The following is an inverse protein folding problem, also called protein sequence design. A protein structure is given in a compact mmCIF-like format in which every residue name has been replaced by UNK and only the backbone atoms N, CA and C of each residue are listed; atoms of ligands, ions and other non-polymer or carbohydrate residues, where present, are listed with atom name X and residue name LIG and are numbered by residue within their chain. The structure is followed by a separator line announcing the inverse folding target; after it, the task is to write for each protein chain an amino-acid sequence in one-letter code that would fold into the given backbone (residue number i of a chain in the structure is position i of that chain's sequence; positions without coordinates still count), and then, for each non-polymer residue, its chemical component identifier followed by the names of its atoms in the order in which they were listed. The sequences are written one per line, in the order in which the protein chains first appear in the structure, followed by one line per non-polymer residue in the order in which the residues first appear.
data_IF_068377419520
#
_entry.id   IF_068377419520
#
_cell.length_a   1.000
_cell.length_b   1.000
_cell.length_c   1.000
_cell.angle_alpha   90.00
_cell.angle_beta   90.00
_cell.angle_gamma   90.00
#
_symmetry.space_group_name_H-M   'P 1'
#
loop_
_entity.id
_entity.type
_entity.pdbx_description
1 polymer ?
#
# COMPACT_ATOMS: atom_id res chain seq x y z
N UNK A 1 86.30 -56.44 -11.57
CA UNK A 1 85.73 -55.10 -11.15
C UNK A 1 84.76 -54.17 -12.02
N UNK A 2 83.31 -54.73 -11.28
CA UNK A 2 82.56 -53.77 -10.07
C UNK A 2 82.88 -52.63 -9.89
N UNK A 3 82.03 -52.04 -10.42
CA UNK A 3 81.51 -50.72 -9.70
C UNK A 3 82.46 -49.61 -10.01
N UNK A 4 81.81 -48.49 -10.33
CA UNK A 4 81.05 -47.32 -9.77
C UNK A 4 80.23 -46.01 -10.44
N UNK A 5 79.51 -45.82 -11.80
CA UNK A 5 79.48 -45.62 -12.44
C UNK A 5 77.76 -45.50 -12.34
N UNK A 6 77.20 -45.95 -11.64
CA UNK A 6 75.69 -46.40 -11.61
C UNK A 6 74.40 -46.20 -10.48
N UNK A 7 75.19 -45.12 -9.00
CA UNK A 7 74.74 -44.55 -8.42
C UNK A 7 74.34 -43.19 -7.89
N UNK A 8 75.14 -42.26 -9.46
CA UNK A 8 75.08 -40.79 -8.88
C UNK A 8 73.98 -40.17 -9.78
N UNK A 9 73.47 -41.24 -10.61
CA UNK A 9 72.26 -40.45 -11.55
C UNK A 9 70.65 -40.64 -11.07
N UNK A 10 71.04 -41.12 -10.28
CA UNK A 10 68.82 -41.88 -10.18
C UNK A 10 68.75 -40.87 -8.79
N UNK A 11 69.88 -40.28 -8.09
CA UNK A 11 69.47 -39.94 -6.66
C UNK A 11 68.38 -37.94 -7.47
N UNK A 12 69.12 -37.57 -8.03
CA UNK A 12 69.03 -36.31 -8.48
C UNK A 12 67.70 -35.75 -8.92
N UNK A 13 67.02 -37.35 -9.91
CA UNK A 13 65.72 -37.55 -10.52
C UNK A 13 64.98 -37.74 -9.91
N UNK A 14 65.17 -38.30 -8.65
CA UNK A 14 63.94 -38.59 -7.82
C UNK A 14 63.39 -37.15 -7.02
N UNK A 15 64.66 -36.22 -6.39
CA UNK A 15 64.15 -35.12 -5.59
C UNK A 15 63.72 -34.14 -6.57
N UNK A 16 63.84 -33.68 -7.81
CA UNK A 16 63.09 -32.91 -8.85
C UNK A 16 61.27 -33.77 -8.81
N UNK A 17 61.49 -34.36 -8.90
CA UNK A 17 59.91 -35.30 -9.11
C UNK A 17 58.96 -35.45 -7.54
N UNK A 18 59.81 -34.75 -6.58
CA UNK A 18 58.52 -34.79 -5.37
C UNK A 18 58.80 -33.59 -5.25
N UNK A 19 59.75 -32.42 -5.02
CA UNK A 19 59.35 -30.87 -5.18
C UNK A 19 58.35 -30.52 -6.45
N UNK A 20 58.17 -31.09 -7.38
CA UNK A 20 57.53 -30.56 -8.51
C UNK A 20 55.88 -31.17 -8.48
N UNK A 21 55.40 -32.05 -7.38
CA UNK A 21 54.63 -32.35 -7.24
C UNK A 21 53.57 -32.13 -5.77
N UNK A 22 54.21 -31.22 -5.22
CA UNK A 22 53.96 -30.41 -3.85
C UNK A 22 53.14 -29.06 -4.30
N UNK A 23 53.23 -28.36 -5.21
CA UNK A 23 52.21 -27.34 -5.78
C UNK A 23 51.18 -27.33 -7.21
N UNK A 24 50.10 -27.76 -6.43
CA UNK A 24 49.22 -28.09 -7.16
C UNK A 24 47.76 -28.95 -6.56
N UNK A 25 47.55 -28.52 -5.01
CA UNK A 25 46.36 -27.87 -4.74
C UNK A 25 45.68 -26.81 -5.06
N UNK A 26 45.04 -27.32 -6.34
CA UNK A 26 43.80 -26.21 -6.93
C UNK A 26 43.29 -25.69 -5.80
N UNK A 27 43.11 -24.70 -5.77
CA UNK A 27 41.89 -23.77 -4.60
C UNK A 27 40.73 -24.45 -5.70
N UNK A 28 40.45 -25.37 -4.92
CA UNK A 28 38.75 -25.61 -5.25
C UNK A 28 38.00 -24.63 -4.68
N UNK A 29 37.76 -23.49 -6.01
CA UNK A 29 36.69 -22.59 -5.59
C UNK A 29 35.73 -23.74 -5.16
N UNK A 30 35.39 -22.84 -3.69
CA UNK A 30 34.16 -23.38 -2.70
C UNK A 30 32.48 -22.85 -3.86
N UNK A 31 32.79 -23.91 -4.88
CA UNK A 31 31.30 -23.61 -5.47
C UNK A 31 30.39 -23.36 -4.37
N UNK A 32 29.40 -22.40 -4.51
CA UNK A 32 28.92 -22.67 -2.97
C UNK A 32 27.56 -22.70 -3.61
N UNK A 33 26.87 -24.04 -3.42
CA UNK A 33 25.98 -24.69 -3.64
C UNK A 33 25.06 -23.71 -4.89
N UNK A 34 24.40 -23.90 -5.31
CA UNK A 34 23.26 -22.96 -6.37
C UNK A 34 22.35 -22.88 -5.75
N UNK A 35 22.19 -21.38 -5.30
CA UNK A 35 20.93 -20.83 -4.28
C UNK A 35 19.72 -21.87 -4.51
N UNK A 36 18.89 -21.61 -3.46
CA UNK A 36 17.58 -22.55 -3.80
C UNK A 36 16.81 -21.34 -4.32
N UNK A 37 16.59 -22.00 -5.48
CA UNK A 37 15.31 -21.03 -6.24
C UNK A 37 14.07 -20.15 -5.66
N UNK A 38 13.71 -21.28 -4.87
CA UNK A 38 12.92 -20.82 -4.00
C UNK A 38 13.25 -19.50 -3.05
N UNK A 39 14.51 -19.45 -2.38
CA UNK A 39 14.62 -19.39 -1.70
C UNK A 39 15.07 -17.29 -2.10
N UNK A 40 15.80 -17.37 -2.76
CA UNK A 40 16.81 -16.15 -4.18
C UNK A 40 15.25 -15.70 -4.49
N UNK A 41 13.90 -16.33 -5.25
CA UNK A 41 12.63 -15.86 -5.73
C UNK A 41 12.27 -14.93 -4.30
N UNK A 42 12.49 -15.27 -3.18
CA UNK A 42 11.58 -14.44 -2.02
C UNK A 42 12.70 -13.44 -1.70
N UNK A 43 14.02 -14.04 -1.80
CA UNK A 43 14.85 -12.55 -1.49
C UNK A 43 14.28 -11.16 -2.80
N UNK A 44 14.52 -11.85 -3.60
CA UNK A 44 14.15 -10.53 -4.99
C UNK A 44 13.34 -10.06 -4.42
N UNK A 45 11.89 -10.74 -4.08
CA UNK A 45 10.41 -10.20 -3.99
C UNK A 45 10.19 -9.07 -2.77
N UNK A 46 11.01 -9.68 -1.67
CA UNK A 46 11.33 -9.00 -0.69
C UNK A 46 11.90 -7.52 -0.69
N UNK A 47 13.28 -7.60 -1.71
CA UNK A 47 13.73 -6.48 -1.84
C UNK A 47 13.08 -5.57 -2.95
N UNK A 48 11.98 -5.96 -3.90
CA UNK A 48 11.69 -4.99 -4.77
C UNK A 48 10.82 -3.95 -4.65
N UNK A 49 10.04 -2.82 -5.21
CA UNK A 49 9.53 -1.96 -4.99
C UNK A 49 8.36 -2.30 -5.32
N UNK A 50 7.32 -1.54 -4.64
CA UNK A 50 5.75 -1.60 -5.54
C UNK A 50 5.43 -1.69 -6.71
N UNK A 51 6.31 -1.36 -7.44
CA UNK A 51 6.27 -1.24 -9.14
C UNK A 51 6.77 -2.35 -10.11
N UNK A 52 7.67 -2.56 -9.08
CA UNK A 52 8.61 -4.47 -9.74
C UNK A 52 7.27 -5.15 -9.41
N UNK A 53 6.35 -5.06 -8.02
CA UNK A 53 5.96 -5.97 -7.87
C UNK A 53 4.42 -5.93 -8.36
N UNK A 54 3.96 -5.01 -8.69
CA UNK A 54 3.13 -4.80 -9.60
C UNK A 54 2.94 -5.75 -10.72
N UNK A 55 3.77 -5.18 -11.60
CA UNK A 55 4.15 -6.44 -12.69
C UNK A 55 4.47 -7.86 -12.56
N UNK A 56 5.47 -8.25 -11.34
CA UNK A 56 5.65 -9.18 -11.32
C UNK A 56 3.75 -10.52 -10.90
N UNK A 57 3.44 -9.61 -10.31
CA UNK A 57 1.59 -10.69 -9.72
C UNK A 57 0.68 -10.08 -11.02
N UNK A 58 0.61 -8.80 -11.77
CA UNK A 58 0.00 -8.39 -13.04
C UNK A 58 -1.44 -8.00 -12.75
N UNK A 59 -1.22 -6.84 -11.24
CA UNK A 59 -2.03 -5.79 -11.32
C UNK A 59 -1.87 -4.45 -12.06
N UNK A 60 -3.20 -4.12 -12.81
CA UNK A 60 -2.94 -2.70 -13.49
C UNK A 60 -3.19 -1.62 -12.68
N UNK A 61 -2.55 -1.80 -11.01
CA UNK A 61 -2.29 -0.18 -10.61
C UNK A 61 -0.78 -0.15 -10.66
N UNK A 62 -0.10 -0.57 -11.94
CA UNK A 62 0.77 -0.41 -13.20
C UNK A 62 0.52 -0.56 -14.48
N UNK A 63 1.13 0.15 -15.19
CA UNK A 63 0.77 0.11 -16.58
C UNK A 63 -0.77 0.57 -17.32
N UNK A 64 -1.38 -0.05 -16.66
CA UNK A 64 -2.73 0.77 -16.94
C UNK A 64 -3.00 1.66 -16.61
N UNK A 65 -2.57 1.49 -15.15
CA UNK A 65 -2.49 2.66 -13.80
C UNK A 65 -1.42 2.82 -13.63
N UNK A 66 -0.84 4.22 -12.96
CA UNK A 66 0.34 4.77 -12.32
C UNK A 66 -0.32 5.05 -10.76
N UNK A 67 -0.46 3.94 -9.89
CA UNK A 67 -0.51 4.28 -8.43
C UNK A 67 0.64 3.94 -8.04
N UNK A 68 1.55 2.88 -7.94
CA UNK A 68 1.99 2.50 -7.20
C UNK A 68 3.44 3.52 -6.98
N UNK A 69 3.74 4.43 -7.62
CA UNK A 69 4.90 5.17 -6.80
C UNK A 69 4.25 6.39 -5.75
N UNK A 70 3.07 6.41 -5.58
CA UNK A 70 2.01 6.95 -5.13
C UNK A 70 1.79 6.45 -3.60
N UNK A 71 1.66 4.77 -3.76
CA UNK A 71 1.72 4.17 -2.82
C UNK A 71 2.74 3.90 -2.45
N UNK A 72 3.86 3.82 -3.05
CA UNK A 72 5.15 3.52 -2.46
C UNK A 72 5.10 5.10 -1.48
N UNK A 73 5.42 5.98 -1.79
CA UNK A 73 5.49 7.11 -1.52
C UNK A 73 4.82 7.24 0.21
N UNK A 74 3.69 6.82 0.23
CA UNK A 74 2.75 7.02 1.24
C UNK A 74 3.20 6.16 2.58
N UNK A 75 3.32 4.36 1.67
CA UNK A 75 3.43 3.44 2.40
C UNK A 75 4.48 2.81 2.76
N UNK A 76 5.23 3.49 2.05
CA UNK A 76 6.50 2.31 2.00
C UNK A 76 7.69 2.48 4.19
N UNK A 77 7.44 3.79 4.51
CA UNK A 77 7.40 3.82 5.90
C UNK A 77 6.99 2.64 6.69
N UNK A 78 5.53 1.92 6.50
CA UNK A 78 4.82 0.36 7.07
C UNK A 78 5.84 -0.88 6.94
N UNK A 79 6.49 -0.68 5.93
CA UNK A 79 7.14 -2.31 5.13
C UNK A 79 7.29 -3.00 5.89
N UNK A 80 8.27 -2.59 7.34
CA UNK A 80 8.52 -3.36 8.48
C UNK A 80 7.76 -3.48 9.75
N UNK A 81 6.76 -2.76 9.50
CA UNK A 81 5.86 -2.73 10.65
C UNK A 81 4.31 -4.52 10.60
N UNK A 82 4.33 -4.24 11.83
CA UNK A 82 2.55 -5.34 11.67
C UNK A 82 1.69 -4.46 11.89
N UNK A 83 0.54 -4.68 10.75
CA UNK A 83 -0.69 -3.51 11.08
C UNK A 83 -1.96 -4.62 10.02
N UNK A 84 -2.75 -3.94 9.95
CA UNK A 84 -3.90 -4.95 8.99
C UNK A 84 -3.94 -3.95 7.83
N UNK A 85 -3.84 -4.22 6.40
CA UNK A 85 -4.40 -3.56 5.68
C UNK A 85 -6.04 -3.93 4.51
N UNK A 86 -6.86 -3.58 4.38
CA UNK A 86 -8.40 -3.84 3.83
C UNK A 86 -7.87 -3.44 2.82
N UNK A 87 -8.30 -4.45 1.64
CA UNK A 87 -8.46 -3.68 0.32
C UNK A 87 -9.95 -4.04 0.23
N UNK A 88 -11.04 -2.82 -0.10
CA UNK A 88 -12.10 -3.52 -1.07
C UNK A 88 -12.12 -3.86 -2.57
N UNK A 89 -12.50 -5.07 -3.12
CA UNK A 89 -12.21 -5.88 -4.09
C UNK A 89 -10.66 -6.15 -4.61
N UNK A 90 -11.02 -7.31 -4.22
CA UNK A 90 -10.29 -8.60 -4.62
C UNK A 90 -9.84 -8.54 -6.03
N UNK A 91 -10.54 -8.06 -6.97
CA UNK A 91 -10.71 -8.06 -8.08
C UNK A 91 -10.70 -9.41 -9.08
N UNK A 92 -10.34 -9.18 -10.73
CA UNK A 92 -10.62 -10.19 -11.38
C UNK A 92 -12.28 -10.71 -11.25
N UNK A 93 -13.50 -10.17 -11.02
CA UNK A 93 -14.68 -10.66 -11.04
C UNK A 93 -15.45 -11.52 -10.57
N UNK A 94 -15.65 -12.53 -11.72
CA UNK A 94 -16.60 -13.68 -11.62
C UNK A 94 -15.14 -14.69 -12.25
N UNK A 95 -13.57 -14.25 -12.55
CA UNK A 95 -12.71 -15.01 -13.29
C UNK A 95 -12.06 -15.52 -12.26
N UNK A 96 -12.09 -16.20 -11.69
CA UNK A 96 -11.21 -16.85 -10.83
C UNK A 96 -9.60 -17.00 -11.08
N UNK A 97 -9.17 -16.98 -12.02
CA UNK A 97 -7.49 -17.19 -12.52
C UNK A 97 -7.04 -15.61 -12.37
N UNK A 98 -7.80 -14.16 -12.47
CA UNK A 98 -7.43 -12.78 -12.67
C UNK A 98 -7.25 -12.55 -10.73
N UNK A 99 -7.81 -13.00 -9.95
CA UNK A 99 -8.46 -12.80 -8.72
C UNK A 99 -7.17 -12.28 -7.38
N UNK A 100 -6.81 -11.59 -7.01
CA UNK A 100 -6.03 -11.23 -5.98
C UNK A 100 -4.69 -11.03 -6.55
N UNK A 101 -4.93 -10.41 -7.54
CA UNK A 101 -3.58 -9.80 -8.15
C UNK A 101 -2.56 -9.14 -7.28
N UNK A 102 -3.44 -7.95 -6.54
CA UNK A 102 -3.45 -6.76 -5.85
C UNK A 102 -2.62 -7.22 -4.36
N UNK A 103 -3.93 -8.04 -3.60
CA UNK A 103 -3.45 -8.80 -2.35
C UNK A 103 -1.78 -9.58 -2.61
N UNK A 104 -1.49 -10.33 -3.33
CA UNK A 104 -0.42 -10.70 -3.76
C UNK A 104 0.89 -9.49 -3.50
N UNK A 105 0.79 -8.82 -4.29
CA UNK A 105 1.80 -7.54 -4.64
C UNK A 105 1.70 -7.00 -2.78
N UNK A 106 0.68 -6.85 -2.01
CA UNK A 106 0.84 -6.49 -0.78
C UNK A 106 1.05 -7.22 0.19
N UNK A 107 1.02 -8.26 0.20
CA UNK A 107 1.71 -9.56 1.07
C UNK A 107 3.50 -9.12 0.49
N UNK A 108 3.52 -8.91 -0.45
CA UNK A 108 4.98 -8.89 -0.63
C UNK A 108 5.48 -7.82 -0.20
N UNK A 109 5.14 -6.66 -0.27
CA UNK A 109 5.43 -5.21 -0.05
C UNK A 109 5.40 -5.50 1.68
N UNK A 110 4.33 -5.54 2.11
CA UNK A 110 4.63 -5.92 3.53
C UNK A 110 4.41 -7.21 4.32
N UNK A 111 5.51 -7.61 4.52
CA UNK A 111 5.32 -9.48 4.74
C UNK A 111 5.19 -9.56 5.91
N UNK A 112 5.21 -8.45 7.23
CA UNK A 112 4.46 -8.75 8.47
C UNK A 112 2.71 -8.08 8.61
N UNK A 113 2.54 -7.41 7.65
CA UNK A 113 0.98 -7.16 7.47
C UNK A 113 -0.29 -8.13 7.63
N UNK A 114 -1.14 -7.85 8.22
CA UNK A 114 -2.40 -8.87 7.48
C UNK A 114 -3.02 -7.94 6.40
N UNK A 115 -3.10 -8.81 5.28
CA UNK A 115 -3.69 -8.27 4.17
C UNK A 115 -4.90 -9.03 4.21
N UNK A 116 -6.16 -8.32 4.09
CA UNK A 116 -7.38 -8.50 4.10
C UNK A 116 -8.11 -8.12 3.39
N UNK A 117 -8.78 -8.50 2.13
CA UNK A 117 -9.93 -8.26 1.12
C UNK A 117 -11.27 -8.68 1.41
N UNK A 118 -11.69 -7.68 1.01
CA UNK A 118 -13.65 -7.78 0.64
C UNK A 118 -13.73 -7.86 -0.67
N UNK A 119 -14.86 -8.73 -1.04
CA UNK A 119 -15.62 -9.25 -2.41
C UNK A 119 -16.61 -9.48 -2.79
N UNK A 120 -17.66 -9.00 -3.57
CA UNK A 120 -19.14 -9.29 -3.71
C UNK A 120 -18.97 -10.72 -4.23
N UNK A 121 -17.85 -11.39 -4.87
CA UNK A 121 -17.65 -13.08 -5.49
C UNK A 121 -17.10 -13.50 -4.41
N UNK A 122 -17.53 -14.85 -4.40
CA UNK A 122 -16.37 -15.09 -3.52
C UNK A 122 -15.54 -15.85 -3.92
N UNK A 123 -14.04 -15.22 -2.76
CA UNK A 123 -12.71 -15.47 -3.35
C UNK A 123 -11.92 -16.03 -2.18
N UNK A 124 -13.08 -16.63 -1.03
CA UNK A 124 -12.35 -17.28 0.14
C UNK A 124 -11.59 -18.01 0.43
N UNK A 125 -11.31 -18.50 -0.97
CA UNK A 125 -9.99 -19.30 -1.36
C UNK A 125 -9.17 -18.91 -1.12
N UNK A 126 -8.81 -17.69 -1.35
CA UNK A 126 -7.38 -16.94 -1.20
C UNK A 126 -7.07 -17.25 -0.02
N UNK A 127 -7.75 -17.54 0.96
CA UNK A 127 -7.07 -17.40 2.57
C UNK A 127 -6.41 -18.48 2.50
N UNK A 128 -4.87 -17.59 3.20
CA UNK A 128 -3.86 -18.69 3.23
C UNK A 128 -2.97 -17.41 3.60
N UNK A 129 -2.34 -18.23 5.18
CA UNK A 129 -1.26 -17.29 5.69
C UNK A 129 -1.88 -16.09 6.27
N UNK A 130 -1.15 -14.98 5.96
CA UNK A 130 -1.38 -13.55 6.26
C UNK A 130 -2.61 -12.97 5.27
N UNK A 131 -3.02 -13.25 4.49
CA UNK A 131 -4.11 -13.48 3.52
C UNK A 131 -5.27 -13.75 4.21
N UNK A 132 -6.55 -13.04 4.21
CA UNK A 132 -7.45 -13.22 4.33
C UNK A 132 -8.85 -12.75 3.50
N UNK A 133 -9.43 -13.28 2.96
CA UNK A 133 -10.69 -12.76 1.82
C UNK A 133 -11.84 -13.25 2.76
N UNK A 134 -12.95 -12.17 2.50
CA UNK A 134 -14.29 -12.22 2.98
C UNK A 134 -15.11 -11.79 1.98
N UNK A 135 -16.29 -12.71 1.55
CA UNK A 135 -17.25 -12.39 0.55
C UNK A 135 -18.41 -11.40 1.41
N UNK A 136 -18.67 -10.50 0.78
CA UNK A 136 -19.58 -9.87 1.10
C UNK A 136 -19.99 -8.40 0.31
N UNK A 137 -21.04 -7.07 0.38
CA UNK A 137 -20.72 -6.04 0.03
C UNK A 137 -20.09 -5.28 0.50
N UNK A 138 -19.20 -4.39 0.44
CA UNK A 138 -18.47 -3.22 0.49
C UNK A 138 -19.41 -1.98 1.17
N UNK A 139 -20.92 -1.87 1.17
CA UNK A 139 -22.06 -0.96 1.67
C UNK A 139 -22.58 -1.88 2.74
N UNK A 140 -22.42 -3.06 2.96
CA UNK A 140 -22.87 -4.03 4.15
C UNK A 140 -22.12 -3.61 5.17
N UNK A 141 -22.59 -2.40 6.63
CA UNK A 141 -21.61 -3.01 7.77
C UNK A 141 -21.39 -3.81 9.04
N UNK A 142 -22.22 -4.54 8.76
CA UNK A 142 -22.16 -5.47 9.36
C UNK A 142 -21.32 -6.94 9.03
N UNK A 143 -20.89 -6.66 7.68
CA UNK A 143 -19.99 -7.67 7.06
C UNK A 143 -18.32 -6.80 7.62
N UNK A 144 -18.42 -5.14 7.15
CA UNK A 144 -17.34 -4.44 7.59
C UNK A 144 -16.58 -4.60 8.89
N UNK A 145 -17.55 -4.51 10.20
CA UNK A 145 -17.61 -4.85 11.80
C UNK A 145 -17.17 -6.03 11.98
N UNK A 146 -17.38 -6.97 11.08
CA UNK A 146 -16.66 -8.45 11.50
C UNK A 146 -15.40 -8.62 10.99
N UNK A 147 -15.37 -7.82 9.96
CA UNK A 147 -13.61 -7.93 9.19
C UNK A 147 -12.75 -7.18 10.41
N UNK A 148 -13.84 -6.07 11.10
CA UNK A 148 -12.46 -5.29 11.72
C UNK A 148 -12.62 -5.87 13.45
N UNK A 149 -13.38 -6.91 13.70
CA UNK A 149 -13.42 -8.03 14.74
C UNK A 149 -12.93 -8.43 14.92
N UNK A 150 -12.85 -9.69 13.75
CA UNK A 150 -11.71 -10.80 13.61
C UNK A 150 -10.09 -10.40 13.26
N UNK A 151 -10.48 -9.15 12.42
CA UNK A 151 -8.69 -9.19 11.71
C UNK A 151 -8.01 -7.76 12.47
N UNK A 152 -8.87 -7.46 13.42
CA UNK A 152 -8.30 -5.49 14.30
C UNK A 152 -8.52 -4.60 13.12
N UNK A 153 -8.70 -3.29 13.48
CA UNK A 153 -9.27 -2.20 13.04
C UNK A 153 -7.43 -1.81 11.98
N UNK A 154 -8.24 -2.25 10.57
CA UNK A 154 -7.10 -1.54 9.32
C UNK A 154 -6.31 0.00 10.00
N UNK A 155 -4.86 -0.04 9.63
CA UNK A 155 -4.20 1.10 9.52
C UNK A 155 -4.31 1.83 8.13
N UNK A 156 -4.28 0.62 7.20
CA UNK A 156 -4.93 1.31 5.57
C UNK A 156 -6.03 0.53 5.23
N UNK A 157 -7.03 1.08 4.52
CA UNK A 157 -7.95 1.18 3.56
C UNK A 157 -7.35 1.19 2.10
N UNK A 158 -7.76 0.25 1.59
CA UNK A 158 -7.78 0.80 -0.21
C UNK A 158 -9.26 0.41 -0.59
N UNK A 159 -10.19 1.41 -1.40
CA UNK A 159 -11.10 1.20 -1.90
C UNK A 159 -11.14 1.04 -3.53
N UNK A 160 -10.96 -0.09 -3.86
CA UNK A 160 -11.21 -0.69 -5.47
C UNK A 160 -11.87 -1.77 -6.08
N UNK A 161 -12.87 -1.46 -5.42
CA UNK A 161 -14.30 -2.09 -5.14
C UNK A 161 -15.12 -1.53 -6.40
N UNK A 162 -16.46 -1.23 -6.09
CA UNK A 162 -17.41 -1.15 -7.33
C UNK A 162 -16.99 0.45 -7.67
N UNK A 163 -16.51 0.89 -7.49
CA UNK A 163 -16.26 2.22 -8.14
C UNK A 163 -17.68 2.95 -8.49
N UNK A 164 -18.27 2.35 -7.62
CA UNK A 164 -20.01 2.97 -8.23
C UNK A 164 -19.98 4.47 -6.77
N UNK A 165 -20.23 5.87 -7.34
CA UNK A 165 -19.82 7.26 -6.17
C UNK A 165 -20.88 6.32 -5.02
N UNK A 166 -21.80 5.82 -4.97
CA UNK A 166 -22.92 5.87 -3.44
C UNK A 166 -21.97 4.94 -2.70
N UNK A 167 -21.36 3.73 -3.35
CA UNK A 167 -21.05 2.75 -2.95
C UNK A 167 -19.62 3.21 -1.74
N UNK A 168 -18.78 4.20 -2.53
CA UNK A 168 -17.64 4.79 -2.28
C UNK A 168 -17.67 4.96 -1.25
N UNK A 169 -18.70 6.29 -1.80
CA UNK A 169 -19.53 7.47 -0.22
C UNK A 169 -19.75 6.08 0.65
N UNK A 170 -20.62 5.42 0.99
CA UNK A 170 -21.10 4.71 1.90
C UNK A 170 -20.51 4.00 2.59
N UNK A 171 -19.19 2.98 2.24
CA UNK A 171 -17.92 2.23 2.57
C UNK A 171 -16.94 3.54 3.57
N UNK A 172 -16.51 4.62 2.50
CA UNK A 172 -15.72 5.66 3.74
C UNK A 172 -16.59 6.07 4.82
N UNK A 173 -18.13 6.07 4.94
CA UNK A 173 -18.91 6.92 5.79
C UNK A 173 -19.04 5.66 6.71
N UNK A 174 -18.91 4.61 6.75
CA UNK A 174 -18.99 2.90 7.76
C UNK A 174 -17.74 3.31 8.11
N UNK A 175 -16.45 2.82 7.19
CA UNK A 175 -15.24 2.50 8.09
C UNK A 175 -14.43 3.90 8.10
N UNK A 176 -14.32 5.21 8.06
CA UNK A 176 -13.52 6.09 8.28
C UNK A 176 -13.47 6.69 9.74
N UNK A 177 -14.68 6.69 10.43
CA UNK A 177 -14.73 6.84 12.05
C UNK A 177 -14.53 5.30 12.76
N UNK A 178 -14.26 4.40 12.10
CA UNK A 178 -13.86 2.90 12.82
C UNK A 178 -12.35 2.90 12.73
N UNK A 179 -11.26 3.44 11.96
CA UNK A 179 -9.87 3.57 11.73
C UNK A 179 -8.73 4.04 12.84
N UNK A 180 -8.13 3.74 13.50
CA UNK A 180 -7.28 4.12 14.22
C UNK A 180 -6.66 5.34 14.03
N UNK A 181 -6.12 6.48 14.75
CA UNK A 181 -5.65 7.68 14.62
C UNK A 181 -4.01 7.07 13.72
N UNK A 182 -3.80 8.23 12.89
CA UNK A 182 -2.36 7.86 11.49
C UNK A 182 -3.33 6.58 10.69
N UNK A 183 -4.24 6.23 10.43
CA UNK A 183 -4.71 5.91 9.20
C UNK A 183 -5.04 6.32 8.06
N UNK A 184 -5.04 5.39 7.02
CA UNK A 184 -4.62 6.29 5.26
C UNK A 184 -5.78 5.11 5.10
N UNK A 185 -6.66 6.07 4.13
CA UNK A 185 -7.40 5.81 3.25
C UNK A 185 -7.83 6.03 2.01
N UNK A 186 -7.66 5.01 1.09
CA UNK A 186 -7.41 5.37 -0.64
C UNK A 186 -8.63 4.90 -1.17
N UNK A 187 -8.77 6.08 -1.82
CA UNK A 187 -9.87 5.96 -2.94
C UNK A 187 -9.10 5.50 -4.28
N UNK A 188 -9.08 4.34 -5.31
CA UNK A 188 -8.69 4.11 -6.53
C UNK A 188 -10.48 4.44 -7.50
N UNK A 189 -9.98 5.01 -8.63
CA UNK A 189 -10.06 4.87 -9.90
C UNK A 189 -11.76 6.26 -10.10
N UNK A 190 -11.61 7.42 -9.35
CA UNK A 190 -12.40 8.45 -8.84
C UNK A 190 -12.92 8.99 -10.40
N UNK A 191 -12.56 8.43 -11.36
CA UNK A 191 -12.95 8.53 -12.98
C UNK A 191 -14.48 8.49 -12.79
N UNK A 192 -14.65 7.56 -12.16
CA UNK A 192 -16.18 7.23 -12.58
C UNK A 192 -17.28 7.95 -11.65
N UNK A 193 -16.72 8.96 -10.91
CA UNK A 193 -17.68 10.66 -10.63
C UNK A 193 -18.12 11.08 -11.82
N UNK A 194 -17.30 10.93 -12.74
CA UNK A 194 -17.82 11.75 -14.27
C UNK A 194 -18.24 10.79 -15.02
N UNK A 195 -18.80 9.70 -15.05
CA UNK A 195 -19.79 8.42 -15.62
C UNK A 195 -20.82 7.95 -15.13
N UNK A 196 -21.72 8.84 -15.73
CA UNK A 196 -23.08 8.25 -15.67
C UNK A 196 -23.58 6.66 -16.00
N UNK A 197 -22.85 5.86 -16.39
CA UNK A 197 -23.19 4.31 -16.71
C UNK A 197 -22.83 3.97 -15.28
N UNK A 198 -22.00 4.60 -14.23
CA UNK A 198 -21.41 3.89 -13.22
C UNK A 198 -22.18 4.74 -11.86
N UNK A 199 -23.16 5.93 -12.26
CA UNK A 199 -23.74 6.48 -11.01
C UNK A 199 -23.13 7.67 -10.55
N UNK A 200 -22.11 7.80 -11.65
CA UNK A 200 -21.42 9.31 -11.61
C UNK A 200 -22.45 10.60 -12.50
N UNK A 201 -21.77 11.68 -12.68
CA UNK A 201 -22.88 12.55 -13.20
C UNK A 201 -21.65 13.64 -14.29
N UNK A 202 -22.50 14.23 -14.99
CA UNK A 202 -21.40 14.74 -16.26
C UNK A 202 -20.93 16.56 -15.66
N UNK A 203 -21.86 16.74 -14.92
CA UNK A 203 -21.42 18.09 -13.80
C UNK A 203 -20.41 17.94 -13.01
N UNK A 204 -18.91 18.00 -13.19
CA UNK A 204 -17.96 18.11 -12.23
C UNK A 204 -18.62 18.29 -10.80
N UNK A 205 -19.22 19.39 -10.61
CA UNK A 205 -20.08 20.10 -9.31
C UNK A 205 -21.04 19.37 -8.60
N UNK A 206 -21.39 18.50 -9.28
CA UNK A 206 -22.73 17.80 -9.19
C UNK A 206 -22.60 16.78 -7.82
N UNK A 207 -23.26 17.13 -6.54
CA UNK A 207 -23.04 16.31 -5.45
C UNK A 207 -23.52 14.91 -5.83
N UNK A 208 -22.83 14.17 -4.35
CA UNK A 208 -23.14 12.60 -4.30
C UNK A 208 -22.48 12.13 -4.88
N UNK A 209 -21.08 12.30 -5.77
CA UNK A 209 -20.25 11.59 -6.45
C UNK A 209 -18.94 11.26 -5.38
N UNK A 210 -17.96 10.33 -5.57
CA UNK A 210 -16.66 10.33 -5.44
C UNK A 210 -15.86 11.59 -4.95
N UNK A 211 -15.99 12.26 -5.78
CA UNK A 211 -14.99 13.66 -5.98
C UNK A 211 -15.44 14.98 -5.44
N UNK A 212 -16.89 14.35 -5.01
CA UNK A 212 -17.83 15.58 -4.39
C UNK A 212 -17.58 15.31 -2.92
N UNK A 213 -16.96 14.23 -2.36
CA UNK A 213 -16.86 13.65 -0.96
C UNK A 213 -15.64 14.65 -0.99
N UNK A 214 -14.95 14.16 -2.13
CA UNK A 214 -13.33 14.86 -2.16
C UNK A 214 -12.90 16.27 -2.15
N UNK A 215 -14.08 16.55 -2.36
CA UNK A 215 -14.25 18.44 -2.30
C UNK A 215 -14.51 18.80 -1.09
N UNK A 216 -15.57 18.44 -0.37
CA UNK A 216 -15.90 18.31 0.85
C UNK A 216 -14.61 18.05 1.96
N UNK A 217 -13.96 16.73 1.38
CA UNK A 217 -12.63 16.70 2.14
C UNK A 217 -11.46 17.92 2.27
N UNK A 218 -11.72 18.50 1.38
CA UNK A 218 -10.73 19.20 1.15
C UNK A 218 -11.09 20.59 1.63
N UNK A 219 -11.88 21.41 1.28
CA UNK A 219 -13.00 22.45 2.58
C UNK A 219 -12.87 22.37 3.74
N UNK A 220 -12.97 20.72 4.45
CA UNK A 220 -13.29 20.80 5.46
C UNK A 220 -11.80 20.21 6.36
N UNK A 221 -10.30 20.51 5.31
CA UNK A 221 -9.28 20.37 6.11
C UNK A 221 -8.99 22.22 6.86
N UNK A 222 -9.61 23.02 6.36
CA UNK A 222 -9.81 24.60 6.85
C UNK A 222 -11.19 24.92 7.84
N UNK A 223 -11.90 23.80 8.13
CA UNK A 223 -12.75 24.33 8.58
C UNK A 223 -13.01 25.70 9.97
N UNK A 224 -11.84 25.32 10.79
CA UNK A 224 -11.33 26.66 11.97
C UNK A 224 -11.42 27.81 11.36
N UNK A 225 -11.37 27.93 10.25
CA UNK A 225 -11.04 29.56 9.51
C UNK A 225 -12.27 29.48 9.00
N UNK A 226 -13.77 28.75 8.70
CA UNK A 226 -14.75 29.49 7.96
C UNK A 226 -15.58 30.52 8.83
N UNK A 227 -15.76 31.61 8.41
CA UNK A 227 -16.80 32.73 8.66
C UNK A 227 -18.14 32.37 8.65
N UNK A 228 -18.84 31.11 8.37
CA UNK A 228 -20.03 31.00 8.14
C UNK A 228 -21.23 30.52 9.51
N UNK A 229 -22.05 31.36 9.80
CA UNK A 229 -22.80 31.77 11.33
C UNK A 229 -23.51 30.06 11.06
N UNK A 230 -23.66 29.35 12.54
CA UNK A 230 -23.88 28.51 12.85
C UNK A 230 -23.61 27.11 12.19
N UNK A 231 -22.12 27.25 11.54
CA UNK A 231 -21.52 26.21 11.15
C UNK A 231 -20.79 24.92 12.08
N UNK A 232 -21.25 23.38 11.93
CA UNK A 232 -20.83 23.18 12.61
C UNK A 232 -19.93 21.90 12.27
N UNK A 233 -18.42 21.84 13.10
CA UNK A 233 -17.32 21.05 11.68
C UNK A 233 -18.35 19.73 11.76
N UNK A 234 -17.96 19.09 11.13
CA UNK A 234 -19.10 17.47 10.40
C UNK A 234 -17.49 16.62 11.02
N UNK A 235 -17.66 15.43 11.29
CA UNK A 235 -16.94 14.51 11.69
C UNK A 235 -15.17 14.30 10.94
N UNK A 236 -15.45 14.32 9.81
CA UNK A 236 -14.57 14.40 8.75
C UNK A 236 -13.35 15.84 8.74
N UNK A 237 -14.47 16.94 9.24
CA UNK A 237 -13.38 18.66 9.19
C UNK A 237 -12.39 17.99 10.52
N UNK A 238 -13.37 17.18 11.62
CA UNK A 238 -12.04 17.30 13.18
C UNK A 238 -10.90 16.00 12.65
N UNK A 239 -11.11 15.23 11.92
CA UNK A 239 -10.37 14.00 11.77
C UNK A 239 -9.88 13.77 10.74
N UNK A 240 -9.88 14.50 9.56
CA UNK A 240 -8.90 14.31 8.04
C UNK A 240 -8.02 15.13 8.43
N UNK A 241 -6.51 15.03 8.29
CA UNK A 241 -5.47 16.09 8.52
C UNK A 241 -4.93 16.20 7.21
N UNK A 242 -5.07 15.35 6.54
CA UNK A 242 -4.75 15.66 4.94
C UNK A 242 -5.24 14.50 3.81
N UNK A 243 -5.34 15.52 2.71
CA UNK A 243 -5.72 14.48 1.24
C UNK A 243 -4.91 15.25 0.22
N UNK A 244 -4.58 13.86 -0.49
CA UNK A 244 -3.27 13.76 -0.82
C UNK A 244 -4.72 13.63 -2.83
N UNK A 245 -4.49 14.35 -3.77
CA UNK A 245 -4.63 13.92 -4.70
C UNK A 245 -4.25 13.84 -6.28
N UNK A 246 -4.49 12.63 -6.97
CA UNK A 246 -3.25 12.22 -8.02
C UNK A 246 -4.53 11.86 -8.78
N UNK A 247 -3.99 11.66 -10.07
CA UNK A 247 -4.64 11.22 -11.64
C UNK A 247 -5.61 10.07 -10.84
N UNK A 248 -7.01 10.26 -11.04
CA UNK A 248 -7.43 8.92 -10.60
C UNK A 248 -7.17 7.87 -8.89
N UNK A 249 -6.32 8.49 -8.26
CA UNK A 249 -6.00 8.20 -7.01
C UNK A 249 -6.30 9.34 -5.95
N UNK A 250 -7.18 9.38 -4.81
CA UNK A 250 -7.21 9.93 -3.86
C UNK A 250 -6.61 9.41 -1.98
N UNK A 251 -5.51 9.67 -1.27
CA UNK A 251 -5.31 9.18 -0.37
C UNK A 251 -5.24 9.84 0.74
N UNK A 252 -6.05 9.61 1.48
CA UNK A 252 -6.54 10.45 2.93
C UNK A 252 -6.20 10.33 4.31
N UNK A 253 -5.61 10.79 5.09
CA UNK A 253 -4.89 10.56 6.41
C UNK A 253 -5.91 11.21 7.11
N UNK A 254 -6.08 10.01 8.34
CA UNK A 254 -6.46 10.07 9.22
C UNK A 254 -6.15 10.73 10.67
N UNK A 255 -6.48 11.91 11.08
CA UNK A 255 -5.63 12.42 12.39
C UNK A 255 -6.72 13.42 12.85
N UNK A 256 -6.34 13.92 14.20
CA UNK A 256 -6.82 15.14 14.84
C UNK A 256 -6.20 16.59 13.78
N UNK A 257 -7.53 17.08 13.63
CA UNK A 257 -7.30 18.50 12.64
C UNK A 257 -7.81 19.63 13.59
N UNK A 258 -7.78 19.78 14.42
CA UNK A 258 -8.18 20.80 15.56
C UNK A 258 -7.10 21.22 16.02
N UNK A 259 -5.93 22.06 14.51
CA UNK A 259 -4.79 22.66 15.19
C UNK A 259 -5.03 24.41 15.47
N UNK A 260 -6.18 24.48 15.42
CA UNK A 260 -6.79 26.46 16.03
C UNK A 260 -6.41 26.85 14.49
N UNK A 261 -7.24 28.40 14.84
CA UNK A 261 -6.96 29.07 13.79
C UNK A 261 -6.00 30.55 14.47
N UNK A 262 -5.27 30.79 14.03
CA UNK A 262 -4.58 32.05 14.27
C UNK A 262 -5.20 33.36 14.24
N UNK A 263 -6.47 33.36 13.64
CA UNK A 263 -6.89 34.45 12.41
C UNK A 263 -7.02 35.90 13.43
N UNK A 264 -7.31 35.57 15.10
CA UNK A 264 -7.64 36.84 15.88
C UNK A 264 -6.23 37.02 16.34
N UNK A 265 -5.13 36.62 16.09
CA UNK A 265 -3.79 36.95 16.84
C UNK A 265 -3.50 37.86 15.14
N UNK A 266 -3.19 37.39 14.36
CA UNK A 266 -3.14 38.11 13.01
C UNK A 266 -3.58 39.31 12.15
N UNK A 267 -5.50 39.44 12.72
CA UNK A 267 -6.03 40.04 12.96
C UNK A 267 -6.21 41.66 13.56
N UNK A 268 -5.70 41.33 14.84
CA UNK A 268 -4.98 42.81 15.92
C UNK A 268 -3.86 42.56 15.69
N UNK A 269 -2.72 42.27 14.87
CA UNK A 269 -1.75 42.86 14.45
C UNK A 269 -1.44 43.64 13.34
N UNK A 270 -2.00 42.97 11.78
CA UNK A 270 -2.25 43.60 11.08
C UNK A 270 -3.12 44.70 11.16
N UNK A 271 -4.06 44.75 11.08
CA UNK A 271 -5.49 45.56 10.79
C UNK A 271 -5.77 46.25 12.39
N UNK A 272 -5.28 46.07 13.57
CA UNK A 272 -5.91 46.49 15.00
C UNK A 272 -7.28 46.64 15.05
N UNK A 273 -7.52 45.93 15.86
CA UNK A 273 -8.88 45.23 16.71
C UNK A 273 -9.77 45.79 15.60
N UNK A 274 -10.39 44.97 14.42
CA UNK A 274 -11.88 45.15 13.95
C UNK A 274 -12.79 44.57 14.63
N UNK A 275 -13.44 45.85 14.80
CA UNK A 275 -15.00 46.15 15.88
C UNK A 275 -15.80 44.38 14.60
N UNK A 276 -16.33 44.04 14.85
CA UNK A 276 -17.09 43.14 14.08
C UNK A 276 -18.22 43.93 13.88
N UNK A 277 -18.58 43.36 12.35
CA UNK A 277 -19.58 44.30 12.15
C UNK A 277 -20.76 44.06 12.72
N UNK A 278 -21.35 45.09 13.33
CA UNK A 278 -22.59 44.73 14.69
C UNK A 278 -23.90 44.07 13.49
N UNK A 279 -24.34 42.79 14.27
CA UNK A 279 -25.35 41.99 14.02
C UNK A 279 -26.68 43.41 13.69
#
# INVERSE_FOLDING_TARGET
MRTTARRAGQAVKKAARKAGRMQASSGAEVVEPPADPRAERRRRLLASNLTELAIEFRTDKWGVHRYTPHYERHLEHLRGESFTLLELGIGGYKKRRRSGASMKMWRWFFPKARIVGLDIEDKTWLTRGHIHAYHGDQTDPEVLRRIIDEQGAPLVVIDDGSHIPAHVRESFRILFPLLPDGAIYCIEDIQTSYWPAWGGELDPRAPGTSMDLVKDLVDGLNHEEFLLEGYEPTYTDQWVRAVHCYHNLVIIEKGDNREGSNRDDVAHELYGSSELPEG
#
